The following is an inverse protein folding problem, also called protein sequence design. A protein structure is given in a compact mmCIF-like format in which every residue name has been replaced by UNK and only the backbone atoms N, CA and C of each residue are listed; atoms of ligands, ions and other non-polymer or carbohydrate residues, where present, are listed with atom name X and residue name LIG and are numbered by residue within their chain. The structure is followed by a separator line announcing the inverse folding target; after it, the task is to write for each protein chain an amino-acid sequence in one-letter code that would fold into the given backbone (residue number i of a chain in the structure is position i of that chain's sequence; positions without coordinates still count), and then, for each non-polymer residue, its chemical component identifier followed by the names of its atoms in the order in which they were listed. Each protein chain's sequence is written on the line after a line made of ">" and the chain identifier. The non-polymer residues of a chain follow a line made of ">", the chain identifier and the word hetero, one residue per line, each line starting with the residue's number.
data_IF_847741170503
#
_entry.id   IF_847741170503
#
_cell.length_a   1.000
_cell.length_b   1.000
_cell.length_c   1.000
_cell.angle_alpha   90.00
_cell.angle_beta   90.00
_cell.angle_gamma   90.00
#
_symmetry.space_group_name_H-M   'P 1'
#
loop_
_entity.id
_entity.type
_entity.pdbx_description
1 polymer ?
#
# COMPACT_ATOMS: atom_id res chain seq x y z
N UNK A 1 8.50 -17.40 4.34
CA UNK A 1 9.24 -16.22 4.37
C UNK A 1 9.57 -15.95 2.51
N UNK A 2 9.69 -17.00 1.47
CA UNK A 2 10.12 -17.82 0.33
C UNK A 2 9.12 -17.12 -0.92
N UNK A 3 7.78 -16.95 -0.49
CA UNK A 3 6.82 -16.75 -1.65
C UNK A 3 5.99 -15.29 -1.60
N UNK A 4 6.25 -14.68 -0.32
CA UNK A 4 5.98 -13.08 -0.23
C UNK A 4 6.95 -12.06 -1.04
N UNK A 5 8.17 -12.44 -0.97
CA UNK A 5 9.15 -11.35 -1.62
C UNK A 5 9.78 -12.54 -3.03
N UNK A 6 9.18 -12.41 -3.85
CA UNK A 6 10.36 -12.98 -5.14
C UNK A 6 10.78 -12.20 -6.12
N UNK A 7 11.83 -12.25 -6.41
CA UNK A 7 12.98 -10.90 -6.58
C UNK A 7 14.44 -11.88 -7.18
N UNK A 8 13.95 -12.86 -8.04
CA UNK A 8 15.62 -13.29 -8.80
C UNK A 8 16.62 -11.97 -9.52
N UNK A 9 15.69 -11.26 -9.81
CA UNK A 9 16.80 -10.38 -10.47
C UNK A 9 16.46 -8.69 -9.18
N UNK A 10 17.81 -8.50 -9.42
CA UNK A 10 17.89 -7.18 -8.38
C UNK A 10 17.23 -5.74 -8.50
N UNK A 11 17.58 -5.67 -10.13
CA UNK A 11 16.50 -4.49 -11.19
C UNK A 11 15.12 -4.63 -11.04
N UNK A 12 14.84 -5.82 -10.63
CA UNK A 12 13.08 -6.03 -10.75
C UNK A 12 12.21 -6.18 -9.16
N UNK A 13 10.82 -5.40 -10.10
CA UNK A 13 10.13 -4.69 -8.26
C UNK A 13 9.71 -6.22 -7.61
N UNK A 14 9.50 -5.75 -6.57
CA UNK A 14 9.24 -7.04 -5.41
C UNK A 14 7.49 -6.83 -5.44
N UNK A 15 6.93 -8.10 -5.62
CA UNK A 15 5.71 -8.21 -5.49
C UNK A 15 5.46 -8.80 -3.78
N UNK A 16 4.59 -8.06 -3.10
CA UNK A 16 3.65 -8.47 -1.83
C UNK A 16 2.38 -9.06 -2.16
N UNK A 17 1.96 -10.51 -2.60
CA UNK A 17 1.09 -10.84 -2.36
C UNK A 17 0.08 -11.90 -1.34
N UNK A 18 -0.69 -11.46 -0.57
CA UNK A 18 -0.96 -11.95 0.40
C UNK A 18 -2.44 -12.13 0.49
N UNK A 19 -2.83 -12.44 1.08
CA UNK A 19 -4.78 -12.86 0.44
C UNK A 19 -5.72 -11.92 0.42
N UNK A 20 -4.95 -11.08 1.40
CA UNK A 20 -6.43 -10.06 1.56
C UNK A 20 -5.56 -8.69 1.23
N UNK A 21 -4.11 -8.56 0.59
CA UNK A 21 -4.19 -7.81 0.10
C UNK A 21 -2.63 -7.88 -0.97
N UNK A 22 -2.52 -6.56 -2.13
CA UNK A 22 -1.82 -6.55 -3.09
C UNK A 22 -0.91 -5.76 -2.76
N UNK A 23 0.46 -5.14 -3.00
CA UNK A 23 2.01 -4.36 -3.16
C UNK A 23 2.86 -4.89 -4.06
N UNK A 24 3.04 -3.94 -5.08
CA UNK A 24 4.16 -4.07 -5.81
C UNK A 24 5.18 -2.87 -5.46
N UNK A 25 5.97 -3.19 -4.78
CA UNK A 25 7.50 -2.82 -4.11
C UNK A 25 8.40 -2.70 -5.17
N UNK A 26 8.56 -0.84 -5.47
CA UNK A 26 9.32 -0.40 -6.19
C UNK A 26 11.23 -0.82 -6.05
N UNK A 27 11.80 -1.09 -6.92
CA UNK A 27 13.11 -1.61 -6.65
C UNK A 27 13.77 -0.23 -6.59
N UNK A 28 15.11 0.36 -5.77
CA UNK A 28 15.53 1.14 -5.44
C UNK A 28 16.46 1.97 -7.26
N UNK A 29 16.67 0.89 -8.00
CA UNK A 29 17.33 1.39 -8.82
C UNK A 29 15.79 1.88 -9.81
N UNK A 30 14.41 2.04 -10.03
CA UNK A 30 13.82 2.55 -10.54
C UNK A 30 13.39 3.83 -10.05
N UNK A 31 13.31 4.05 -8.44
CA UNK A 31 12.51 4.92 -7.87
C UNK A 31 13.02 6.65 -8.25
N UNK A 32 14.71 6.92 -9.03
CA UNK A 32 14.91 8.20 -9.37
C UNK A 32 13.78 8.18 -11.16
N UNK A 33 13.90 7.40 -11.80
CA UNK A 33 13.04 7.21 -12.96
C UNK A 33 11.19 7.75 -13.00
N UNK A 34 11.35 7.13 -11.53
CA UNK A 34 9.72 7.03 -11.21
C UNK A 34 8.99 8.20 -10.37
N UNK A 35 9.52 8.46 -9.77
CA UNK A 35 9.38 10.42 -9.28
C UNK A 35 8.92 10.80 -9.95
N UNK A 36 9.46 10.98 -10.93
CA UNK A 36 8.52 12.82 -11.88
C UNK A 36 7.61 12.11 -12.81
N UNK A 37 7.35 10.55 -13.07
CA UNK A 37 6.33 10.24 -13.67
C UNK A 37 5.42 9.51 -12.92
N UNK A 38 5.21 9.74 -11.40
CA UNK A 38 4.00 9.64 -10.21
C UNK A 38 3.39 10.97 -10.16
N UNK A 39 4.54 12.43 -10.70
CA UNK A 39 4.26 13.55 -10.47
C UNK A 39 2.79 14.30 -10.88
N UNK A 40 3.46 13.26 -12.37
CA UNK A 40 1.87 13.50 -13.49
C UNK A 40 0.69 13.00 -13.26
N UNK A 41 -0.56 13.53 -12.97
CA UNK A 41 -1.48 12.27 -13.12
C UNK A 41 -2.32 12.30 -14.67
N UNK A 42 -2.97 11.67 -15.32
CA UNK A 42 -3.95 11.55 -16.57
C UNK A 42 -5.16 12.56 -16.43
N UNK A 43 -5.16 13.13 -17.00
CA UNK A 43 -6.31 14.36 -16.53
C UNK A 43 -7.05 14.16 -17.53
N UNK A 44 -8.40 13.37 -17.72
CA UNK A 44 -9.40 13.26 -18.33
C UNK A 44 -10.62 13.70 -19.20
N UNK A 45 -10.06 15.15 -18.83
CA UNK A 45 -11.16 16.20 -19.30
C UNK A 45 -10.05 17.03 -20.21
N UNK A 46 -8.77 17.10 -20.12
CA UNK A 46 -7.52 17.53 -21.20
C UNK A 46 -7.18 16.84 -21.86
N UNK A 47 -7.67 15.10 -21.82
CA UNK A 47 -6.60 14.27 -22.40
C UNK A 47 -5.37 13.86 -22.65
N UNK A 48 -4.57 14.44 -21.42
CA UNK A 48 -2.79 14.30 -21.22
C UNK A 48 -2.64 14.26 -19.87
N UNK A 49 -1.33 13.95 -19.70
CA UNK A 49 -0.88 13.68 -18.68
C UNK A 49 -0.81 15.48 -18.02
N UNK A 50 -1.08 15.41 -16.91
CA UNK A 50 -0.37 17.35 -16.15
C UNK A 50 -0.11 16.93 -14.67
N UNK A 51 0.52 17.63 -14.26
CA UNK A 51 1.31 17.44 -13.05
C UNK A 51 0.08 17.32 -11.92
N UNK A 52 0.44 16.87 -10.86
CA UNK A 52 -0.72 16.37 -9.65
C UNK A 52 -0.39 17.68 -8.86
N UNK A 53 -1.80 18.53 -8.88
CA UNK A 53 -1.47 19.62 -7.67
C UNK A 53 -1.08 19.34 -6.64
N UNK A 54 -0.22 20.19 -5.81
CA UNK A 54 0.12 20.03 -4.43
C UNK A 54 1.33 18.83 -3.90
N UNK A 55 2.29 18.38 -5.26
CA UNK A 55 3.12 17.27 -5.28
C UNK A 55 4.12 17.90 -4.44
N UNK A 56 4.80 17.37 -3.65
CA UNK A 56 6.17 17.60 -3.54
C UNK A 56 7.46 16.77 -3.79
N UNK A 57 8.56 17.41 -4.08
CA UNK A 57 9.36 17.01 -4.50
C UNK A 57 10.51 15.55 -3.24
N UNK A 58 10.13 16.00 -2.44
CA UNK A 58 10.57 15.37 -0.80
C UNK A 58 9.63 13.63 -0.96
N UNK A 59 8.65 13.76 -1.71
CA UNK A 59 7.79 12.55 -1.45
C UNK A 59 8.83 11.27 -2.67
N UNK A 60 8.77 10.25 -1.91
CA UNK A 60 9.45 9.28 -2.62
C UNK A 60 8.69 8.01 -2.48
N UNK A 61 7.57 7.85 -3.51
CA UNK A 61 7.62 6.61 -4.62
C UNK A 61 7.73 5.61 -4.32
N UNK A 62 7.58 4.37 -3.33
CA UNK A 62 7.65 3.20 -3.19
C UNK A 62 7.25 1.73 -3.75
N UNK A 63 5.74 2.25 -3.71
CA UNK A 63 4.54 1.48 -3.81
C UNK A 63 4.28 1.59 -4.76
N UNK A 64 3.16 0.75 -5.49
CA UNK A 64 2.10 0.34 -6.71
C UNK A 64 0.60 -0.31 -5.92
N UNK A 65 -0.29 0.03 -6.16
CA UNK A 65 -1.30 -0.88 -5.46
C UNK A 65 -1.86 -1.49 -6.87
N UNK A 66 -2.91 -2.36 -6.82
CA UNK A 66 -3.85 -2.59 -8.11
C UNK A 66 -4.48 -1.87 -8.37
N UNK A 67 -4.90 -0.62 -7.94
CA UNK A 67 -5.83 0.30 -8.91
C UNK A 67 -4.79 1.38 -9.83
N UNK A 68 -3.61 1.28 -9.50
CA UNK A 68 -2.41 2.49 -10.14
C UNK A 68 -2.56 3.10 -8.65
N UNK A 69 -3.27 3.30 -7.72
CA UNK A 69 -2.91 4.08 -6.55
C UNK A 69 -1.49 3.32 -5.86
N UNK A 70 -0.66 4.84 -5.60
CA UNK A 70 0.34 4.35 -4.73
C UNK A 70 0.54 4.77 -3.25
N UNK A 71 1.61 4.49 -2.62
CA UNK A 71 2.22 4.70 -1.38
C UNK A 71 3.49 5.26 -1.68
N UNK A 72 4.16 6.09 -1.27
CA UNK A 72 4.58 7.58 -0.68
C UNK A 72 5.12 7.83 0.35
N UNK A 73 6.38 7.89 0.60
CA UNK A 73 7.20 8.26 1.82
C UNK A 73 7.63 9.92 1.88
N UNK A 74 7.03 10.64 2.88
CA UNK A 74 7.40 12.12 2.82
C UNK A 74 8.26 12.44 3.90
N UNK A 75 9.61 12.58 2.82
CA UNK A 75 10.91 12.52 3.43
C UNK A 75 11.89 13.69 4.02
N UNK A 76 10.86 14.63 4.08
CA UNK A 76 10.73 16.23 4.63
C UNK A 76 10.19 15.75 6.29
N UNK A 77 9.76 15.31 6.14
CA UNK A 77 8.97 15.34 7.95
C UNK A 77 9.60 13.74 8.48
N UNK A 78 10.05 14.29 10.11
CA UNK A 78 10.63 12.96 10.96
C UNK A 78 9.86 11.71 10.98
N UNK A 79 10.40 10.48 10.88
CA UNK A 79 10.22 9.21 10.46
C UNK A 79 9.67 9.08 9.40
N UNK A 80 9.57 9.98 8.11
CA UNK A 80 8.95 9.65 6.92
C UNK A 80 7.78 8.52 6.75
N UNK A 81 6.71 9.71 7.32
CA UNK A 81 5.49 9.09 7.59
C UNK A 81 4.96 8.68 5.95
N UNK A 82 4.63 7.39 5.86
CA UNK A 82 3.75 7.10 4.45
C UNK A 82 2.12 7.36 4.23
N UNK A 83 2.13 7.89 3.18
CA UNK A 83 0.51 7.85 2.38
C UNK A 83 0.26 7.58 1.73
N UNK A 84 -1.24 6.77 1.13
CA UNK A 84 -1.39 6.80 0.24
C UNK A 84 -2.35 7.63 -0.89
N UNK A 85 -1.82 7.47 -2.09
CA UNK A 85 -2.70 8.51 -3.00
C UNK A 85 -3.41 7.96 -4.65
N UNK A 86 -4.37 7.76 -4.59
CA UNK A 86 -5.00 7.97 -5.79
C UNK A 86 -5.00 8.81 -6.92
N UNK A 87 -3.94 8.81 -7.88
CA UNK A 87 -3.36 9.59 -8.52
C UNK A 87 -4.17 10.07 -9.49
N UNK A 88 -5.14 9.42 -9.88
CA UNK A 88 -6.23 9.94 -10.84
C UNK A 88 -7.01 10.64 -10.60
N UNK A 89 -7.30 11.34 -9.42
CA UNK A 89 -7.80 12.61 -9.03
C UNK A 89 -7.37 13.83 -9.26
N UNK A 90 -5.80 13.95 -9.52
CA UNK A 90 -5.07 15.23 -10.28
C UNK A 90 -4.73 15.90 -8.82
N UNK A 91 -5.28 15.69 -7.76
CA UNK A 91 -4.64 16.35 -6.65
C UNK A 91 -4.14 15.35 -5.35
N UNK A 92 -3.43 15.90 -4.27
CA UNK A 92 -2.85 15.36 -3.03
C UNK A 92 -4.36 15.30 -2.26
N UNK A 93 -4.83 16.08 -2.02
CA UNK A 93 -5.72 16.44 -0.99
C UNK A 93 -6.69 15.41 -0.34
N UNK A 94 -6.75 14.06 -1.23
CA UNK A 94 -7.15 12.97 -1.14
C UNK A 94 -6.25 11.90 -0.60
N UNK A 95 -4.89 11.96 -0.57
CA UNK A 95 -3.94 11.33 0.68
C UNK A 95 -4.74 10.81 2.11
N UNK A 96 -4.40 10.05 1.95
CA UNK A 96 -4.70 9.48 3.76
C UNK A 96 -3.35 8.67 3.90
N UNK A 97 -3.16 8.84 5.13
CA UNK A 97 -1.94 8.57 6.06
C UNK A 97 -2.43 7.13 6.74
N UNK A 98 -1.06 6.11 5.93
CA UNK A 98 -1.21 4.88 5.87
C UNK A 98 -0.41 3.86 7.53
N UNK A 99 0.86 4.43 7.30
CA UNK A 99 1.86 4.91 8.88
C UNK A 99 2.31 5.78 8.97
N UNK A 100 2.53 5.74 10.65
CA UNK A 100 3.66 6.77 10.99
C UNK A 100 4.92 6.50 10.57
N UNK A 101 5.56 5.90 9.74
CA UNK A 101 6.88 5.52 9.09
C UNK A 101 6.68 4.07 8.30
N UNK A 102 8.08 4.21 7.15
CA UNK A 102 7.68 3.02 6.08
C UNK A 102 8.97 1.82 7.45
N UNK A 103 8.89 1.77 8.52
CA UNK A 103 9.13 0.88 9.54
C UNK A 103 8.48 0.07 10.15
N UNK A 104 7.29 1.11 10.65
CA UNK A 104 5.86 0.60 10.71
C UNK A 104 4.77 -0.04 9.75
N UNK A 105 5.02 0.35 8.94
CA UNK A 105 4.35 -0.13 7.36
C UNK A 105 4.77 -1.69 7.19
N UNK A 106 6.09 -1.58 7.24
CA UNK A 106 6.81 -2.99 7.00
C UNK A 106 6.46 -4.44 8.39
N UNK A 107 6.34 -3.20 9.10
CA UNK A 107 5.78 -4.25 10.51
C UNK A 107 4.71 -4.79 10.59
N UNK A 108 3.52 -3.76 9.96
CA UNK A 108 2.39 -4.30 9.94
C UNK A 108 1.76 -4.89 9.09
N UNK A 109 2.67 -5.09 7.66
CA UNK A 109 3.04 -6.32 6.31
C UNK A 109 3.27 -7.27 6.96
N UNK A 110 4.32 -7.32 7.94
CA UNK A 110 4.49 -8.67 8.11
C UNK A 110 3.44 -9.16 9.73
N UNK A 111 2.98 -8.65 10.26
CA UNK A 111 2.14 -9.39 10.89
C UNK A 111 0.83 -9.67 10.53
N UNK A 112 0.47 -8.80 9.70
CA UNK A 112 -0.67 -9.24 8.89
C UNK A 112 -0.42 -10.68 8.14
N UNK A 113 1.02 -10.56 6.71
CA UNK A 113 1.52 -12.06 6.45
C UNK A 113 1.26 -13.13 7.71
N UNK A 114 1.96 -13.03 8.75
CA UNK A 114 2.08 -14.34 9.48
C UNK A 114 1.02 -14.76 10.36
N UNK A 115 0.10 -13.36 10.06
CA UNK A 115 -1.49 -13.65 10.94
C UNK A 115 -2.29 -14.53 9.63
N UNK A 116 -2.05 -14.29 8.53
CA UNK A 116 -2.91 -15.16 7.34
C UNK A 116 -2.15 -16.54 7.24
N UNK A 117 -0.53 -16.61 7.49
CA UNK A 117 -0.16 -17.85 6.85
C UNK A 117 -0.76 -18.94 8.39
N UNK A 118 -0.72 -17.95 9.60
CA UNK A 118 -1.16 -18.96 10.80
C UNK A 118 -2.59 -19.39 10.48
N UNK A 119 -3.80 -18.21 10.22
CA UNK A 119 -5.08 -18.91 9.14
C UNK A 119 -5.31 -19.77 8.73
N UNK A 120 -4.51 -19.89 7.88
CA UNK A 120 -4.42 -20.94 6.26
C UNK A 120 -4.40 -22.07 7.15
N UNK A 121 -2.95 -22.50 8.00
CA UNK A 121 -2.49 -23.19 8.72
C UNK A 121 -3.92 -24.05 9.36
N UNK A 122 -4.32 -23.32 10.20
CA UNK A 122 -5.39 -23.70 11.12
C UNK A 122 -6.35 -24.28 10.14
N UNK A 123 -6.26 -24.10 8.65
CA UNK A 123 -7.69 -25.01 7.35
C UNK A 123 -8.92 -23.49 7.61
N UNK A 124 -8.99 -22.49 8.13
CA UNK A 124 -9.76 -21.20 8.50
C UNK A 124 -10.35 -21.01 7.21
N UNK A 125 -11.67 -20.62 7.19
CA UNK A 125 -11.84 -20.01 5.47
C UNK A 125 -11.64 -18.45 5.07
N UNK A 126 -10.82 -18.23 4.15
CA UNK A 126 -10.12 -16.77 3.89
C UNK A 126 -11.53 -16.11 3.18
N UNK A 127 -12.32 -16.51 2.33
CA UNK A 127 -13.38 -15.88 1.34
C UNK A 127 -14.38 -16.11 1.86
N UNK A 128 -15.52 -15.46 1.83
CA UNK A 128 -16.80 -15.93 1.74
C UNK A 128 -17.59 -17.14 0.90
N UNK A 129 -18.92 -17.47 0.76
CA UNK A 129 -19.43 -18.67 0.61
C UNK A 129 -19.20 -18.81 -1.36
N UNK A 130 -19.77 -16.87 -1.84
CA UNK A 130 -19.63 -16.42 -2.82
C UNK A 130 -18.29 -16.23 -3.59
N UNK A 131 -17.40 -16.59 -2.52
CA UNK A 131 -15.71 -16.95 -2.99
C UNK A 131 -14.85 -15.32 -3.66
N UNK A 132 -15.98 -14.13 -3.25
CA UNK A 132 -15.72 -12.63 -3.58
C UNK A 132 -15.62 -11.65 -2.63
N UNK A 133 -15.80 -11.95 -1.28
CA UNK A 133 -15.40 -11.34 0.08
C UNK A 133 -14.71 -11.84 0.70
N UNK A 134 -13.80 -11.41 1.97
CA UNK A 134 -13.19 -11.54 2.48
C UNK A 134 -14.25 -12.27 3.96
N UNK A 135 -13.97 -13.08 4.28
CA UNK A 135 -14.84 -13.57 5.19
C UNK A 135 -14.80 -12.88 6.45
N UNK A 136 -16.78 -12.46 6.95
CA UNK A 136 -16.41 -11.53 8.14
C UNK A 136 -15.46 -11.63 9.32
N UNK A 137 -15.18 -13.23 9.77
CA UNK A 137 -14.38 -13.44 11.16
C UNK A 137 -12.88 -12.52 10.57
N UNK A 138 -12.70 -13.25 9.41
CA UNK A 138 -11.06 -13.10 9.37
C UNK A 138 -11.42 -11.72 9.46
N UNK A 139 -12.00 -10.96 8.53
CA UNK A 139 -11.74 -9.02 8.26
C UNK A 139 -11.74 -8.40 9.50
N UNK A 140 -12.74 -8.76 10.32
CA UNK A 140 -12.94 -8.45 12.08
C UNK A 140 -11.67 -8.83 12.46
N UNK A 141 -11.40 -9.76 12.77
CA UNK A 141 -9.89 -9.87 13.31
C UNK A 141 -8.55 -9.24 12.53
N UNK A 142 -8.41 -8.86 11.23
CA UNK A 142 -7.13 -8.24 10.63
C UNK A 142 -7.71 -6.61 11.01
N UNK A 143 -9.10 -6.41 11.41
CA UNK A 143 -9.10 -4.82 11.82
C UNK A 143 -8.91 -4.52 13.40
N UNK A 144 -9.21 -5.59 14.22
CA UNK A 144 -8.13 -6.02 15.27
C UNK A 144 -6.56 -5.68 15.41
N UNK A 145 -6.48 -6.19 14.26
CA UNK A 145 -4.67 -6.49 14.39
C UNK A 145 -4.16 -4.98 13.89
N UNK A 146 -4.61 -4.40 13.01
CA UNK A 146 -4.47 -3.06 12.68
C UNK A 146 -4.26 -1.99 13.65
N UNK A 147 -5.51 -2.26 14.37
CA UNK A 147 -6.21 -1.01 15.75
C UNK A 147 -4.80 -1.43 16.68
N UNK A 148 -4.13 -2.50 16.87
CA UNK A 148 -2.85 -2.81 17.64
C UNK A 148 -1.54 -2.70 17.11
N UNK A 149 -1.53 -2.79 15.97
CA UNK A 149 -0.26 -2.05 15.31
C UNK A 149 0.14 -1.07 14.89
N UNK A 150 -1.14 0.16 14.56
CA UNK A 150 -0.90 1.57 14.06
C UNK A 150 -1.97 2.02 14.81
N UNK A 151 -1.49 3.56 14.94
CA UNK A 151 -2.50 4.37 15.54
C UNK A 151 -3.41 4.53 14.68
N UNK A 152 -5.11 4.93 15.00
CA UNK A 152 -6.23 4.79 14.96
C UNK A 152 -6.57 5.66 13.15
N UNK A 153 -5.92 7.13 12.89
CA UNK A 153 -5.88 7.90 11.80
C UNK A 153 -4.90 7.09 10.77
N UNK A 154 -3.75 6.01 11.24
CA UNK A 154 -2.96 5.18 9.85
C UNK A 154 -3.87 4.01 9.70
N UNK A 155 -4.73 3.42 10.95
CA UNK A 155 -5.37 2.25 10.71
C UNK A 155 -6.29 2.57 9.66
N UNK A 156 -7.18 3.45 9.71
CA UNK A 156 -8.22 3.85 8.97
C UNK A 156 -7.73 4.17 7.19
N UNK A 157 -6.67 4.93 7.36
CA UNK A 157 -5.96 4.87 5.89
C UNK A 157 -5.85 4.13 5.47
N UNK A 158 -4.71 2.86 6.14
CA UNK A 158 -4.68 1.21 5.72
C UNK A 158 -5.50 0.73 5.16
N UNK A 159 -6.54 0.39 5.33
CA UNK A 159 -8.02 0.37 5.21
C UNK A 159 -8.54 0.81 3.96
N UNK A 160 -8.87 2.17 4.37
CA UNK A 160 -9.19 2.68 2.81
C UNK A 160 -8.10 2.28 1.82
N UNK A 161 -6.79 2.68 1.80
CA UNK A 161 -6.00 1.80 0.92
C UNK A 161 -6.22 0.50 0.43
N UNK A 162 -6.07 -0.73 1.27
CA UNK A 162 -5.70 -2.27 0.96
C UNK A 162 -6.99 -2.88 1.23
N UNK A 163 -8.25 -2.41 1.58
CA UNK A 163 -9.01 -3.16 1.77
C UNK A 163 -10.82 -2.46 1.40
N UNK A 164 -10.45 -1.08 1.23
CA UNK A 164 -11.52 -0.04 0.35
C UNK A 164 -12.57 0.02 -0.38
#
# INVERSE_FOLDING_TARGET
>A
MDRAWKGENPLADYWLEMETLFLQWLTYARLPDIWNDWAFGWNRKAEQYLPIEGWREEWAVFGVMFDDSILFADTAEPDSPVYWLMTGYGTVENRRLVAPSVAALMQTLLAIYDFEQKWQAEGRVVYDEEGCCTAAELSATLHDLLDRELPLECAAGFEEAFWG
#
